data_IF_968064218672
#
_entry.id   IF_968064218672
#
_cell.length_a   1.000
_cell.length_b   1.000
_cell.length_c   1.000
_cell.angle_alpha   90.00
_cell.angle_beta   90.00
_cell.angle_gamma   90.00
#
_symmetry.space_group_name_H-M   'P 1'
#
loop_
_entity.id
_entity.type
_entity.pdbx_description
1 polymer ?
#
# COMPACT_ATOMS: atom_id res chain seq x y z
N UNK A 1 1.82 -1.56 -9.97
CA UNK A 1 2.33 -0.28 -10.50
C UNK A 1 3.44 0.29 -9.62
N UNK A 2 4.60 0.71 -10.23
CA UNK A 2 5.76 1.40 -9.18
C UNK A 2 5.53 2.45 -9.31
N UNK A 3 4.82 2.90 -10.31
CA UNK A 3 4.23 4.37 -10.14
C UNK A 3 2.81 4.85 -9.84
N UNK A 4 2.85 5.65 -9.28
CA UNK A 4 1.02 5.92 -8.81
C UNK A 4 0.70 7.16 -9.91
N UNK A 5 -0.31 6.37 -10.95
CA UNK A 5 -0.46 6.91 -12.10
C UNK A 5 -2.13 7.70 -12.14
N UNK A 6 -2.18 8.17 -10.73
CA UNK A 6 -3.51 9.11 -10.66
C UNK A 6 -3.63 10.19 -11.97
N UNK A 7 -4.80 10.35 -12.63
CA UNK A 7 -4.58 11.35 -13.24
C UNK A 7 -4.80 12.88 -12.12
N UNK A 8 -3.77 13.79 -12.01
CA UNK A 8 -3.20 15.06 -11.40
C UNK A 8 -4.75 16.17 -11.18
N UNK A 9 -5.19 16.42 -12.62
CA UNK A 9 -6.15 17.46 -13.05
C UNK A 9 -7.66 17.37 -12.93
N UNK A 10 -7.96 16.14 -12.10
CA UNK A 10 -8.91 15.52 -12.03
C UNK A 10 -9.19 15.49 -10.15
N UNK A 11 -10.14 15.43 -9.62
CA UNK A 11 -10.94 15.43 -8.48
C UNK A 11 -10.44 13.59 -7.88
N UNK A 12 -10.14 13.58 -6.72
CA UNK A 12 -10.08 12.12 -5.61
C UNK A 12 -11.09 11.68 -6.50
N UNK A 13 -12.99 12.12 -6.12
CA UNK A 13 -13.99 10.86 -6.94
C UNK A 13 -14.01 10.48 -8.12
N UNK A 14 -13.20 11.49 -9.14
CA UNK A 14 -13.06 11.33 -10.82
C UNK A 14 -11.84 10.01 -10.40
N UNK A 15 -10.99 9.88 -9.96
CA UNK A 15 -9.74 9.11 -9.68
C UNK A 15 -10.57 7.99 -9.69
N UNK A 16 -10.99 8.25 -8.46
CA UNK A 16 -11.73 6.86 -7.80
C UNK A 16 -12.91 6.02 -8.80
N UNK A 17 -13.50 6.91 -9.55
CA UNK A 17 -14.65 6.10 -10.27
C UNK A 17 -14.57 6.15 -11.59
N UNK A 18 -12.38 6.45 -12.02
CA UNK A 18 -12.18 6.55 -13.34
C UNK A 18 -12.70 5.12 -14.12
N UNK A 19 -13.31 5.23 -15.29
CA UNK A 19 -14.00 4.13 -16.22
C UNK A 19 -15.14 3.52 -15.91
N UNK A 20 -15.70 3.80 -14.84
CA UNK A 20 -17.33 3.44 -14.13
C UNK A 20 -17.88 4.68 -13.57
N UNK A 21 -17.87 5.84 -13.92
CA UNK A 21 -18.25 7.11 -13.79
C UNK A 21 -20.25 6.86 -13.61
N UNK A 22 -20.37 7.05 -12.73
CA UNK A 22 -22.07 6.93 -12.33
C UNK A 22 -22.84 8.19 -13.54
N UNK A 23 -24.01 7.10 -14.25
CA UNK A 23 -24.68 7.70 -15.08
C UNK A 23 -26.21 8.20 -14.61
N UNK A 24 -26.65 9.34 -15.19
CA UNK A 24 -28.31 9.88 -15.39
C UNK A 24 -28.66 9.14 -15.75
N UNK A 25 -30.17 8.82 -15.58
CA UNK A 25 -31.07 8.29 -17.04
C UNK A 25 -30.88 8.91 -18.34
N UNK A 26 -30.53 9.90 -18.61
CA UNK A 26 -30.13 10.57 -19.81
C UNK A 26 -28.60 10.07 -20.26
N UNK A 27 -27.51 9.42 -19.66
CA UNK A 27 -26.64 9.21 -20.71
C UNK A 27 -25.28 10.24 -19.73
N UNK A 28 -25.91 11.31 -19.02
CA UNK A 28 -24.55 12.25 -18.67
C UNK A 28 -23.99 11.45 -17.32
N UNK A 29 -22.80 12.43 -17.01
CA UNK A 29 -21.99 11.98 -16.00
C UNK A 29 -23.12 12.24 -14.56
N UNK A 30 -23.57 11.68 -13.34
CA UNK A 30 -23.98 12.00 -12.37
C UNK A 30 -22.73 12.21 -11.03
N UNK A 31 -22.63 13.56 -11.59
CA UNK A 31 -21.34 14.22 -10.42
C UNK A 31 -22.32 13.97 -9.06
N UNK A 32 -23.45 13.92 -8.79
CA UNK A 32 -24.07 14.02 -7.60
C UNK A 32 -23.56 12.82 -6.75
N UNK A 33 -24.09 11.79 -7.41
CA UNK A 33 -24.05 10.13 -6.84
C UNK A 33 -22.68 9.89 -6.72
N UNK A 34 -21.83 10.32 -7.95
CA UNK A 34 -20.32 10.14 -7.83
C UNK A 34 -19.48 10.60 -6.17
N UNK A 35 -19.80 11.55 -5.99
CA UNK A 35 -19.02 12.80 -5.05
C UNK A 35 -19.83 12.26 -3.32
N UNK A 36 -20.61 11.60 -3.73
CA UNK A 36 -21.94 11.03 -2.45
C UNK A 36 -21.53 9.51 -2.39
N UNK A 37 -21.22 8.58 -3.46
CA UNK A 37 -20.42 7.47 -2.96
C UNK A 37 -19.03 7.29 -2.69
N UNK A 38 -18.46 8.34 -3.11
CA UNK A 38 -16.88 8.74 -2.80
C UNK A 38 -16.55 9.14 -1.42
N UNK A 39 -17.88 9.92 -1.13
CA UNK A 39 -17.55 10.60 0.45
C UNK A 39 -18.09 9.26 1.30
N UNK A 40 -19.07 8.63 0.79
CA UNK A 40 -19.76 7.24 1.90
C UNK A 40 -18.37 6.38 2.19
N UNK A 41 -17.63 5.78 0.85
CA UNK A 41 -16.22 5.16 0.76
C UNK A 41 -15.33 5.42 2.24
N UNK A 42 -15.11 7.00 2.43
CA UNK A 42 -14.18 7.90 3.35
C UNK A 42 -14.68 7.36 4.35
N UNK A 43 -16.23 7.75 4.69
CA UNK A 43 -17.06 8.13 5.99
C UNK A 43 -16.46 6.51 6.54
N UNK A 44 -16.33 5.43 5.73
CA UNK A 44 -16.53 3.62 6.04
C UNK A 44 -15.70 3.61 6.72
N UNK A 45 -14.27 4.32 5.87
CA UNK A 45 -12.73 3.94 6.23
C UNK A 45 -12.32 4.98 7.14
N UNK A 46 -13.09 5.76 7.69
CA UNK A 46 -12.62 7.03 8.65
C UNK A 46 -11.50 7.79 7.98
N UNK A 47 -11.93 8.17 6.74
CA UNK A 47 -10.92 9.01 5.78
C UNK A 47 -11.41 10.42 5.86
N UNK A 48 -10.57 11.32 6.09
CA UNK A 48 -10.73 12.72 5.84
C UNK A 48 -10.41 13.41 4.77
N UNK A 49 -11.20 13.04 3.87
CA UNK A 49 -10.62 13.59 2.58
C UNK A 49 -12.35 14.29 2.03
N UNK A 50 -11.73 15.46 0.98
CA UNK A 50 -12.77 15.93 0.31
C UNK A 50 -13.32 15.42 -0.78
N UNK A 51 -13.98 14.62 -1.70
CA UNK A 51 -13.90 14.18 -2.97
C UNK A 51 -13.88 14.80 -3.83
N UNK A 52 -14.06 16.13 -3.86
CA UNK A 52 -13.97 17.78 -4.52
C UNK A 52 -12.45 18.01 -4.55
N UNK A 53 -11.37 17.34 -4.02
CA UNK A 53 -10.08 18.06 -4.13
C UNK A 53 -9.46 17.36 -5.49
N UNK A 54 -8.74 18.03 -6.01
CA UNK A 54 -7.98 17.83 -7.35
C UNK A 54 -6.58 16.72 -6.88
N UNK A 55 -6.28 15.76 -7.40
CA UNK A 55 -5.04 15.25 -6.83
C UNK A 55 -3.86 16.13 -7.08
N UNK A 56 -3.53 17.13 -7.64
CA UNK A 56 -2.68 17.41 -7.78
C UNK A 56 -2.35 18.77 -6.20
N UNK A 57 -3.61 18.92 -5.22
CA UNK A 57 -3.43 18.84 -4.25
C UNK A 57 -2.84 18.28 -3.24
N UNK A 58 -2.45 17.24 -3.34
CA UNK A 58 -2.02 15.94 -2.19
C UNK A 58 -0.79 16.11 -1.88
N UNK A 59 -0.57 15.37 -1.14
CA UNK A 59 1.36 14.74 -1.09
C UNK A 59 0.89 13.99 -1.04
N UNK A 60 2.05 12.76 -1.42
CA UNK A 60 2.62 11.82 -2.03
C UNK A 60 1.66 10.71 -1.00
N UNK A 61 1.91 10.41 0.07
CA UNK A 61 0.92 9.50 1.56
C UNK A 61 -0.21 9.62 0.75
N UNK A 62 -1.08 10.77 0.50
CA UNK A 62 -2.69 10.73 0.54
C UNK A 62 -2.92 10.25 -0.45
N UNK A 63 -1.97 10.57 -2.36
CA UNK A 63 -1.91 9.85 -3.44
C UNK A 63 -2.29 8.22 -3.03
N UNK A 64 -1.35 7.87 -2.38
CA UNK A 64 -1.30 6.34 -2.59
C UNK A 64 -2.34 5.82 -1.58
N UNK A 65 -2.99 6.74 -0.60
CA UNK A 65 -4.53 5.77 0.46
C UNK A 65 -5.51 6.44 -0.81
N UNK A 66 -5.32 7.14 -1.61
CA UNK A 66 -6.74 7.12 -2.81
C UNK A 66 -6.49 5.73 -3.44
N UNK A 67 -5.27 5.31 -4.06
CA UNK A 67 -5.00 4.70 -4.76
C UNK A 67 -5.59 3.07 -4.57
N UNK A 68 -5.00 2.82 -3.20
CA UNK A 68 -5.86 1.76 -2.15
C UNK A 68 -7.18 1.92 -2.00
N UNK A 69 -7.64 3.20 -2.15
CA UNK A 69 -9.52 3.05 -1.75
C UNK A 69 -10.16 2.77 -3.06
N UNK A 70 -9.37 3.37 -4.30
CA UNK A 70 -9.75 3.45 -5.67
C UNK A 70 -9.52 1.69 -5.94
N UNK A 71 -8.78 0.65 -5.54
CA UNK A 71 -8.27 -0.45 -5.57
C UNK A 71 -9.70 -1.50 -5.02
N UNK A 72 -10.04 -0.96 -3.48
CA UNK A 72 -11.22 -1.58 -2.75
C UNK A 72 -12.28 -0.87 -3.23
N UNK A 73 -12.05 0.13 -3.70
CA UNK A 73 -14.01 0.67 -4.39
C UNK A 73 -14.46 -0.39 -5.38
N UNK A 74 -13.64 -1.41 -6.37
CA UNK A 74 -14.13 -2.18 -6.77
C UNK A 74 -14.56 -3.55 -6.36
N UNK A 75 -14.42 -3.61 -5.21
CA UNK A 75 -14.09 -4.43 -4.61
C UNK A 75 -13.34 -5.97 -4.17
N UNK A 76 -12.38 -4.86 -4.62
CA UNK A 76 -11.21 -6.28 -4.24
C UNK A 76 -10.67 -6.93 -2.95
N UNK A 77 -10.78 -8.42 -3.10
CA UNK A 77 -10.61 -9.11 -2.25
C UNK A 77 -8.78 -9.58 -2.36
N UNK A 78 -8.24 -9.17 -2.74
CA UNK A 78 -6.54 -8.66 -2.81
C UNK A 78 -6.49 -7.13 -3.42
N UNK A 79 -5.25 -6.46 -2.71
CA UNK A 79 -4.40 -5.62 -2.72
C UNK A 79 -3.19 -6.07 -2.89
N UNK A 80 -2.35 -5.76 -3.80
CA UNK A 80 -0.99 -5.90 -4.27
C UNK A 80 -0.36 -4.00 -4.22
N UNK A 81 0.98 -3.83 -3.44
CA UNK A 81 1.70 -2.84 -3.27
C UNK A 81 2.77 -3.27 -3.24
N UNK A 82 3.14 -2.00 -4.30
CA UNK A 82 4.98 -2.14 -4.75
C UNK A 82 5.67 -1.65 -3.56
N UNK A 83 6.18 -1.77 -2.63
CA UNK A 83 7.23 -0.14 -1.76
C UNK A 83 6.37 0.46 -1.62
N UNK A 84 5.09 0.23 -0.99
CA UNK A 84 4.46 1.54 -1.03
C UNK A 84 4.85 2.33 0.43
N UNK A 85 6.26 2.23 1.26
CA UNK A 85 6.78 3.20 2.13
C UNK A 85 7.28 3.86 1.56
N UNK A 86 7.94 3.67 0.55
CA UNK A 86 9.30 4.22 -0.09
C UNK A 86 10.14 5.48 -0.27
N UNK A 87 8.50 6.44 -0.22
CA UNK A 87 8.28 7.79 -0.89
C UNK A 87 7.34 8.70 0.29
N UNK A 88 7.23 8.28 1.38
CA UNK A 88 6.26 8.69 2.82
C UNK A 88 7.04 9.11 4.21
N UNK A 89 6.77 10.12 5.05
CA UNK A 89 7.22 9.72 6.32
C UNK A 89 6.62 9.02 7.27
N UNK A 90 7.74 9.34 8.36
CA UNK A 90 7.20 7.70 9.27
C UNK A 90 6.02 8.16 9.84
N UNK A 91 5.55 9.36 9.82
CA UNK A 91 3.89 9.63 10.31
C UNK A 91 3.23 8.96 9.57
N UNK A 92 3.56 8.86 8.47
CA UNK A 92 2.30 8.56 7.38
C UNK A 92 2.04 6.88 7.00
N UNK A 93 3.46 6.59 7.86
CA UNK A 93 4.11 4.84 7.25
C UNK A 93 3.00 4.54 8.72
N UNK A 94 2.83 5.14 9.57
CA UNK A 94 1.86 4.54 10.50
C UNK A 94 0.73 4.58 10.21
N UNK A 95 0.14 5.68 9.82
CA UNK A 95 -1.47 5.83 9.20
C UNK A 95 -1.56 4.78 8.17
N UNK A 96 -0.74 4.07 7.40
CA UNK A 96 -0.95 3.82 5.69
C UNK A 96 -1.12 1.87 6.70
N UNK A 97 -0.22 1.39 7.73
CA UNK A 97 -0.24 0.61 8.56
C UNK A 97 -1.55 0.28 9.26
N UNK A 98 -2.13 1.39 9.94
CA UNK A 98 -3.06 1.32 10.35
C UNK A 98 -4.53 1.09 9.25
N UNK A 99 -4.26 1.43 8.29
CA UNK A 99 -5.25 1.50 6.91
C UNK A 99 -5.28 -0.24 6.61
N UNK A 100 -3.96 -0.53 6.56
CA UNK A 100 -3.63 -1.70 6.42
C UNK A 100 -4.37 -3.31 7.10
N UNK A 101 -3.98 -2.72 8.44
CA UNK A 101 -4.13 -3.47 9.53
C UNK A 101 -6.63 -3.39 9.28
N UNK A 102 -6.78 -2.12 9.21
CA UNK A 102 -8.25 -2.66 8.85
C UNK A 102 -9.21 -3.34 7.85
N UNK A 103 -7.97 -2.94 6.64
CA UNK A 103 -8.32 -3.95 5.54
C UNK A 103 -8.21 -5.51 5.81
N UNK A 104 -7.32 -5.84 6.26
CA UNK A 104 -7.19 -6.92 6.94
C UNK A 104 -8.50 -7.31 8.13
N UNK A 105 -8.80 -7.04 8.25
CA UNK A 105 -10.37 -7.11 9.18
C UNK A 105 -11.32 -6.89 8.57
N UNK A 106 -11.61 -6.74 7.34
CA UNK A 106 -12.33 -6.73 6.46
C UNK A 106 -12.28 -7.78 5.40
N UNK A 107 -11.63 -8.58 5.71
CA UNK A 107 -10.57 -10.09 4.73
C UNK A 107 -10.60 -9.54 3.64
N UNK A 108 -9.37 -8.40 3.33
CA UNK A 108 -9.07 -7.94 2.28
C UNK A 108 -7.51 -8.27 2.40
N UNK A 109 -6.93 -9.42 1.78
CA UNK A 109 -6.05 -9.98 1.28
C UNK A 109 -4.81 -8.66 0.83
N UNK A 110 -3.43 -8.87 1.73
CA UNK A 110 -2.39 -7.77 1.11
C UNK A 110 -0.86 -8.29 0.54
N UNK A 111 -0.73 -7.95 -0.70
CA UNK A 111 0.62 -8.38 -0.80
C UNK A 111 1.03 -7.08 -1.21
N UNK A 112 2.57 -7.15 0.24
CA UNK A 112 3.50 -6.30 0.28
C UNK A 112 4.62 -6.55 -0.39
N UNK A 113 4.97 -6.01 -1.13
CA UNK A 113 6.68 -6.55 -2.07
C UNK A 113 7.73 -4.84 -1.47
N UNK A 114 8.92 -5.59 -0.56
CA UNK A 114 9.19 -4.63 -0.22
C UNK A 114 10.57 -4.78 0.29
N UNK A 115 11.58 -4.78 0.64
CA UNK A 115 13.26 -4.51 0.68
C UNK A 115 13.26 -4.41 2.59
N UNK A 116 12.32 -3.41 2.93
CA UNK A 116 12.39 -2.87 4.58
C UNK A 116 12.01 -4.14 5.32
N UNK A 117 12.93 -4.65 6.05
CA UNK A 117 12.96 -5.48 7.09
C UNK A 117 11.76 -5.22 8.07
N UNK A 118 12.01 -3.74 8.77
CA UNK A 118 11.13 -2.99 9.66
C UNK A 118 9.46 -3.16 9.46
N UNK A 119 9.48 -3.21 8.10
CA UNK A 119 7.71 -3.29 7.63
C UNK A 119 7.41 -4.71 7.71
N UNK A 120 8.19 -5.70 7.21
CA UNK A 120 7.76 -7.01 7.31
C UNK A 120 7.72 -7.38 8.37
N UNK A 121 8.46 -6.90 9.52
CA UNK A 121 7.98 -7.52 11.25
C UNK A 121 6.52 -6.91 11.36
N UNK A 122 6.07 -5.92 10.77
CA UNK A 122 5.06 -4.59 11.98
C UNK A 122 3.77 -4.52 11.19
N UNK A 123 3.94 -5.60 10.26
CA UNK A 123 2.69 -5.66 9.43
C UNK A 123 2.29 -7.16 8.45
N UNK A 124 3.64 -7.71 8.68
CA UNK A 124 3.34 -9.08 7.26
C UNK A 124 2.27 -10.05 8.98
N UNK A 125 2.09 -11.22 8.05
CA UNK A 125 2.08 -12.56 8.84
C UNK A 125 2.68 -13.60 8.11
N UNK A 126 3.26 -14.01 7.21
CA UNK A 126 3.95 -14.55 6.27
C UNK A 126 4.66 -13.85 5.37
N UNK A 127 5.84 -14.18 5.19
CA UNK A 127 7.35 -13.63 4.26
C UNK A 127 7.02 -14.68 2.83
N UNK A 128 7.47 -13.84 2.18
CA UNK A 128 7.74 -15.15 0.79
C UNK A 128 9.07 -14.28 0.61
N UNK A 129 10.17 -14.86 0.43
CA UNK A 129 11.57 -14.60 -0.25
C UNK A 129 11.63 -14.82 -1.78
N UNK A 130 11.59 -13.90 -2.51
CA UNK A 130 11.90 -14.18 -3.58
C UNK A 130 13.93 -13.61 -4.01
N UNK A 131 14.97 -13.78 -4.97
CA UNK A 131 15.94 -13.15 -5.00
C UNK A 131 16.69 -13.96 -6.02
N UNK A 132 16.73 -13.29 -7.18
CA UNK A 132 17.35 -13.72 -8.56
C UNK A 132 16.39 -14.07 -9.45
N UNK A 133 15.07 -13.74 -9.45
CA UNK A 133 14.03 -14.52 -10.02
C UNK A 133 13.98 -15.53 -9.59
N UNK A 134 14.01 -16.52 -8.53
CA UNK A 134 13.87 -17.36 -7.69
C UNK A 134 13.21 -17.43 -6.48
N UNK A 135 12.21 -18.21 -6.14
CA UNK A 135 11.45 -18.66 -4.89
C UNK A 135 12.62 -19.62 -3.85
N UNK A 136 12.92 -18.78 -3.35
CA UNK A 136 13.88 -19.34 -1.94
C UNK A 136 12.70 -19.94 -0.89
N UNK A 137 11.61 -19.31 -0.24
CA UNK A 137 11.31 -19.55 0.47
C UNK A 137 9.85 -19.19 1.01
N UNK A 138 9.22 -19.80 2.14
CA UNK A 138 8.43 -18.70 2.57
C UNK A 138 7.85 -19.36 3.85
N UNK A 139 7.77 -18.32 4.76
CA UNK A 139 7.27 -18.63 6.25
C UNK A 139 6.75 -17.71 7.20
N UNK A 140 5.42 -18.18 8.35
CA UNK A 140 5.16 -17.26 8.85
C UNK A 140 5.93 -15.98 9.95
N UNK A 141 5.68 -14.85 9.76
CA UNK A 141 6.00 -14.19 10.56
C UNK A 141 7.04 -14.58 12.22
N UNK A 142 6.16 -14.79 12.59
CA UNK A 142 6.54 -15.84 14.38
C UNK A 142 7.69 -16.50 14.15
N UNK A 143 7.85 -17.24 13.16
CA UNK A 143 9.02 -18.24 13.19
C UNK A 143 10.19 -18.22 12.37
N UNK A 144 10.15 -16.86 11.84
CA UNK A 144 11.21 -16.01 11.14
C UNK A 144 11.75 -15.31 12.03
N UNK A 145 13.09 -15.62 12.62
CA UNK A 145 13.88 -14.45 13.18
C UNK A 145 14.67 -13.32 12.14
N UNK A 146 15.71 -12.40 12.62
CA UNK A 146 15.66 -11.32 11.33
C UNK A 146 17.09 -11.93 11.03
N UNK A 147 17.75 -12.81 11.74
CA UNK A 147 19.02 -13.38 10.76
C UNK A 147 18.96 -14.18 9.72
N UNK A 148 17.74 -15.14 10.23
CA UNK A 148 17.31 -15.90 9.21
C UNK A 148 16.57 -15.08 7.86
N UNK A 149 15.32 -14.48 7.81
CA UNK A 149 15.02 -13.58 6.25
C UNK A 149 16.31 -12.41 5.55
N UNK A 150 17.15 -12.84 6.43
CA UNK A 150 18.65 -11.77 5.79
C UNK A 150 19.28 -13.10 5.25
N UNK A 151 19.76 -14.23 5.68
CA UNK A 151 20.04 -15.22 5.11
C UNK A 151 19.36 -15.40 4.12
N UNK A 152 18.14 -15.43 3.78
CA UNK A 152 17.67 -16.05 2.90
C UNK A 152 17.58 -14.89 1.95
N UNK A 153 17.44 -13.67 2.11
CA UNK A 153 17.35 -12.65 0.93
C UNK A 153 18.89 -12.48 0.55
N UNK A 154 19.90 -12.59 1.19
CA UNK A 154 21.41 -11.97 0.77
C UNK A 154 21.95 -13.36 0.31
N UNK A 155 21.80 -14.69 0.45
CA UNK A 155 22.21 -16.31 0.21
C UNK A 155 23.73 -16.39 1.22
N UNK A 156 23.91 -15.03 1.72
CA UNK A 156 25.19 -15.39 2.82
C UNK A 156 24.99 -15.16 4.04
N UNK A 157 25.60 -15.95 5.16
CA UNK A 157 25.94 -15.55 6.34
C UNK A 157 26.47 -14.39 7.25
N UNK A 158 25.53 -13.83 7.17
CA UNK A 158 26.44 -12.46 7.66
C UNK A 158 27.95 -12.67 8.46
N UNK A 159 28.53 -13.03 8.55
CA UNK A 159 29.73 -13.64 9.49
C UNK A 159 30.48 -12.45 9.60
N UNK A 160 30.73 -11.18 10.68
CA UNK A 160 31.52 -9.95 10.12
C UNK A 160 30.59 -8.74 9.96
N UNK A 161 29.67 -8.28 10.24
CA UNK A 161 29.37 -6.75 9.67
C UNK A 161 30.34 -5.48 10.11
N UNK A 162 31.40 -6.32 11.03
CA UNK A 162 32.39 -5.09 11.03
C UNK A 162 33.85 -6.31 11.10
N UNK A 163 34.79 -5.84 10.12
CA UNK A 163 35.92 -6.13 10.44
C UNK A 163 36.78 -5.57 11.58
N UNK A 164 37.73 -6.85 12.45
CA UNK A 164 38.09 -6.57 13.46
C UNK A 164 38.97 -4.82 13.28
N UNK A 165 38.87 -3.26 13.90
CA UNK A 165 39.94 -2.69 13.91
C UNK A 165 41.23 -3.04 14.32
N UNK A 166 42.22 -3.69 13.10
CA UNK A 166 43.63 -3.45 13.50
C UNK A 166 43.93 -2.40 14.24
N UNK A 167 43.81 -1.91 15.42
CA UNK A 167 44.51 -1.10 16.30
C UNK A 167 46.05 -1.11 16.40
N UNK A 168 46.49 -1.02 15.64
CA UNK A 168 48.40 -0.39 15.23
C UNK A 168 48.85 0.51 16.00
#
# INVERSE_FOLDING_TARGET
>A
YQELSPIKELSIAENVFVGRYPKTRAGAIDWKTMYDSCQKIFDRWGLNYNPRTKIKMLKTADIQMIEIIKAISFNAQLVIMDEPTSSISQNEIEMLYDFIRALKRENITIIIITHKLDEVYTIADEVTVLRDGQYIGAKPIGELSRPELIKMMVGREMTNLFPPKDIG
#
